data_IF_023071663118
#
_entry.id   IF_023071663118
#
_cell.length_a   1.000
_cell.length_b   1.000
_cell.length_c   1.000
_cell.angle_alpha   90.00
_cell.angle_beta   90.00
_cell.angle_gamma   90.00
#
_symmetry.space_group_name_H-M   'P 1'
#
loop_
_entity.id
_entity.type
_entity.pdbx_description
1 polymer ?
#
# COMPACT_ATOMS: atom_id res chain seq x y z
N UNK A 1 8.95 -12.62 -28.49
CA UNK A 1 7.43 -12.46 -27.57
C UNK A 1 6.20 -12.54 -28.42
N UNK A 2 5.78 -13.77 -27.97
CA UNK A 2 4.23 -13.93 -28.86
C UNK A 2 2.92 -13.44 -27.84
N UNK A 3 2.07 -12.37 -28.57
CA UNK A 3 1.18 -11.79 -27.70
C UNK A 3 0.76 -11.85 -26.94
N UNK A 4 0.30 -13.32 -26.44
CA UNK A 4 -0.38 -14.68 -25.30
C UNK A 4 0.63 -14.15 -24.04
N UNK A 5 2.17 -13.60 -24.01
CA UNK A 5 3.20 -13.46 -23.19
C UNK A 5 2.95 -11.94 -22.44
N UNK A 6 2.53 -11.35 -23.48
CA UNK A 6 2.69 -9.78 -23.08
C UNK A 6 1.35 -9.28 -22.40
N UNK A 7 0.13 -10.23 -22.55
CA UNK A 7 -1.54 -10.71 -21.84
C UNK A 7 -1.03 -11.23 -20.51
N UNK A 8 -0.44 -11.85 -20.39
CA UNK A 8 -0.32 -12.75 -19.00
C UNK A 8 0.77 -11.64 -18.18
N UNK A 9 1.72 -11.33 -18.77
CA UNK A 9 2.73 -10.00 -18.05
C UNK A 9 1.86 -9.37 -17.22
N UNK A 10 0.93 -8.15 -18.48
CA UNK A 10 0.05 -7.28 -17.59
C UNK A 10 -0.61 -7.57 -16.73
N UNK A 11 -1.16 -8.73 -16.86
CA UNK A 11 -2.66 -9.23 -15.80
C UNK A 11 -1.71 -9.50 -14.70
N UNK A 12 -0.43 -9.74 -14.86
CA UNK A 12 0.77 -9.74 -13.61
C UNK A 12 0.40 -8.85 -12.93
N UNK A 13 1.19 -8.07 -13.22
CA UNK A 13 1.28 -6.80 -13.13
C UNK A 13 0.32 -6.01 -12.27
N UNK A 14 -0.26 -5.80 -13.06
CA UNK A 14 -2.22 -5.07 -12.19
C UNK A 14 -2.56 -5.89 -11.17
N UNK A 15 -2.74 -6.91 -11.15
CA UNK A 15 -2.58 -8.00 -9.90
C UNK A 15 -1.84 -7.13 -8.98
N UNK A 16 -0.51 -7.47 -8.85
CA UNK A 16 0.70 -7.03 -8.17
C UNK A 16 0.05 -5.71 -7.30
N UNK A 17 -0.08 -4.80 -8.39
CA UNK A 17 -0.45 -3.31 -7.99
C UNK A 17 -2.19 -2.93 -7.52
N UNK A 18 -2.85 -4.07 -7.78
CA UNK A 18 -3.82 -4.09 -6.95
C UNK A 18 -3.97 -4.90 -5.19
N UNK A 19 -3.12 -6.03 -5.18
CA UNK A 19 -2.81 -6.53 -4.00
C UNK A 19 -2.08 -5.04 -2.85
N UNK A 20 -1.08 -4.19 -3.65
CA UNK A 20 -0.52 -3.65 -2.80
C UNK A 20 -1.49 -2.37 -2.51
N UNK A 21 -2.37 -1.85 -3.32
CA UNK A 21 -3.15 -0.90 -3.27
C UNK A 21 -3.91 -1.67 -2.07
N UNK A 22 -4.53 -2.75 -2.03
CA UNK A 22 -5.51 -3.29 -1.03
C UNK A 22 -5.06 -3.61 0.07
N UNK A 23 -4.04 -3.83 0.62
CA UNK A 23 -2.92 -4.19 1.62
C UNK A 23 -2.59 -2.60 2.74
N UNK A 24 -2.42 -1.46 1.75
CA UNK A 24 -2.14 -0.26 1.82
C UNK A 24 -2.99 0.70 2.65
N UNK A 25 -4.74 0.13 2.39
CA UNK A 25 -5.66 0.67 2.69
C UNK A 25 -6.11 -0.48 3.78
N UNK A 26 -6.09 -0.86 3.36
CA UNK A 26 -6.29 -2.06 4.69
C UNK A 26 -5.62 -1.48 6.12
N UNK A 27 -4.01 -1.82 6.06
CA UNK A 27 -2.95 -0.85 7.12
C UNK A 27 -3.48 0.48 7.64
N UNK A 28 -3.22 1.09 7.05
CA UNK A 28 -3.74 2.57 7.11
C UNK A 28 -5.24 2.72 7.78
N UNK A 29 -6.11 1.53 7.42
CA UNK A 29 -7.16 1.09 8.35
C UNK A 29 -7.27 1.21 9.88
N UNK A 30 -6.53 0.61 10.03
CA UNK A 30 -5.55 -0.26 11.87
C UNK A 30 -5.66 0.82 12.26
N UNK A 31 -4.45 2.44 11.93
CA UNK A 31 -4.46 3.20 12.32
C UNK A 31 -5.55 4.28 12.68
N UNK A 32 -6.51 4.02 11.66
CA UNK A 32 -7.64 4.62 11.85
C UNK A 32 -8.69 4.56 13.13
N UNK A 33 -9.17 3.00 12.96
CA UNK A 33 -9.84 2.28 14.30
C UNK A 33 -9.02 2.60 15.81
N UNK A 34 -7.07 2.87 15.87
CA UNK A 34 -6.83 2.93 16.38
C UNK A 34 -7.03 4.38 17.26
N UNK A 35 -6.92 5.47 16.34
CA UNK A 35 -7.26 6.53 16.50
C UNK A 35 -8.64 7.01 17.29
N UNK A 36 -9.64 6.10 16.67
CA UNK A 36 -10.78 6.18 17.36
C UNK A 36 -11.59 5.42 18.38
N UNK A 37 -10.66 4.37 18.73
CA UNK A 37 -10.66 4.01 20.05
C UNK A 37 -11.68 2.54 19.63
N UNK A 38 -11.40 2.12 18.89
CA UNK A 38 -12.22 1.04 18.22
C UNK A 38 -11.62 -0.52 18.88
N UNK A 39 -10.60 -0.80 19.08
CA UNK A 39 -10.07 -1.90 19.90
C UNK A 39 -10.12 -1.95 21.27
N UNK A 40 -10.58 -2.83 21.59
CA UNK A 40 -10.89 -2.74 23.06
C UNK A 40 -9.67 -2.84 24.08
N UNK A 41 -8.21 -3.71 23.20
CA UNK A 41 -6.90 -3.28 23.94
C UNK A 41 -5.96 -2.74 23.42
N UNK A 42 -4.86 -2.17 24.19
CA UNK A 42 -3.64 -2.15 22.77
C UNK A 42 -2.91 -3.15 22.27
N UNK A 43 -3.42 -4.41 22.75
CA UNK A 43 -2.69 -5.42 22.35
C UNK A 43 -3.15 -5.83 20.97
N UNK A 44 -4.27 -5.95 20.82
CA UNK A 44 -5.35 -6.03 19.63
C UNK A 44 -5.38 -4.88 18.79
N UNK A 45 -5.07 -3.92 18.45
CA UNK A 45 -4.87 -2.88 17.88
C UNK A 45 -3.23 -3.11 17.43
N UNK A 46 -2.25 -3.62 18.10
CA UNK A 46 -0.64 -4.09 17.66
C UNK A 46 -0.75 -4.78 16.88
N UNK A 47 -1.79 -6.17 17.09
CA UNK A 47 -1.79 -7.48 16.27
C UNK A 47 -2.34 -7.48 15.41
N UNK A 48 -3.50 -6.48 14.97
CA UNK A 48 -3.91 -6.05 13.90
C UNK A 48 -2.72 -5.53 12.81
N UNK A 49 -2.17 -4.73 13.43
CA UNK A 49 -1.04 -3.71 12.65
C UNK A 49 -0.17 -4.42 11.98
N UNK A 50 0.33 -5.26 12.75
CA UNK A 50 1.49 -6.16 12.56
C UNK A 50 1.28 -7.12 11.23
N UNK A 51 -0.16 -7.86 11.56
CA UNK A 51 -0.86 -8.39 10.83
C UNK A 51 -0.84 -7.46 9.33
N UNK A 52 -1.53 -6.51 9.70
CA UNK A 52 -1.72 -5.75 7.92
C UNK A 52 -0.14 -5.43 7.65
N UNK A 53 0.73 -4.84 8.23
CA UNK A 53 2.05 -4.93 8.14
C UNK A 53 2.58 -5.83 7.10
N UNK A 54 2.61 -7.02 7.69
CA UNK A 54 2.99 -8.17 6.87
C UNK A 54 2.56 -8.34 5.69
N UNK A 55 1.26 -8.01 5.60
CA UNK A 55 0.40 -8.14 4.07
C UNK A 55 1.14 -7.33 3.11
N UNK A 56 0.87 -5.97 3.42
CA UNK A 56 1.45 -4.61 2.84
C UNK A 56 3.42 -4.80 2.57
N UNK A 57 4.16 -5.58 3.39
CA UNK A 57 5.49 -5.64 3.42
C UNK A 57 6.11 -6.79 1.99
N UNK A 58 4.74 -7.59 2.23
CA UNK A 58 4.83 -8.86 1.57
C UNK A 58 4.87 -8.18 -0.36
N UNK A 59 3.73 -7.20 -0.11
CA UNK A 59 2.94 -6.89 -1.34
C UNK A 59 4.22 -5.76 -2.35
N UNK A 60 4.75 -4.96 -1.26
CA UNK A 60 5.60 -4.13 -1.53
C UNK A 60 6.90 -4.68 -2.17
N UNK A 61 7.34 -5.25 -1.44
CA UNK A 61 8.80 -6.73 -1.78
C UNK A 61 8.70 -7.35 -3.23
N UNK A 62 7.51 -7.41 -3.73
CA UNK A 62 7.14 -7.80 -4.97
C UNK A 62 7.41 -6.78 -6.03
N UNK A 63 7.46 -5.89 -5.71
CA UNK A 63 7.00 -4.10 -6.45
C UNK A 63 8.67 -3.94 -6.77
N UNK A 64 9.28 -4.17 -5.26
CA UNK A 64 10.32 -3.52 -5.19
C UNK A 64 11.84 -4.17 -5.72
N UNK A 65 11.46 -5.81 -5.50
CA UNK A 65 12.61 -6.44 -5.46
C UNK A 65 12.48 -6.97 -7.05
N UNK A 66 11.42 -7.21 -7.75
CA UNK A 66 11.34 -7.60 -9.20
C UNK A 66 11.44 -6.35 -10.16
N UNK A 67 11.24 -5.03 -9.55
CA UNK A 67 11.68 -3.60 -10.26
C UNK A 67 10.59 -3.87 -11.11
N UNK A 68 9.45 -4.33 -10.75
CA UNK A 68 7.91 -4.31 -11.99
C UNK A 68 7.24 -2.60 -11.12
N UNK A 69 7.58 -1.59 -11.66
CA UNK A 69 6.70 -0.72 -11.80
C UNK A 69 7.05 0.42 -10.52
N UNK A 70 5.69 1.22 -9.88
CA UNK A 70 6.09 2.54 -9.38
C UNK A 70 7.02 2.16 -8.03
N UNK A 71 8.16 1.87 -7.60
CA UNK A 71 8.41 1.36 -6.45
C UNK A 71 8.61 2.68 -5.60
N UNK A 72 9.20 4.05 -5.91
CA UNK A 72 9.48 5.18 -5.57
C UNK A 72 7.74 5.72 -4.69
N UNK A 73 6.77 5.79 -5.74
CA UNK A 73 5.52 6.00 -5.29
C UNK A 73 5.11 4.71 -4.20
N UNK A 74 5.22 3.80 -4.25
CA UNK A 74 4.50 2.88 -3.14
C UNK A 74 5.76 2.79 -1.96
N UNK A 75 7.10 3.30 -1.56
CA UNK A 75 7.75 3.62 -1.11
C UNK A 75 7.43 4.94 -0.05
N UNK A 76 7.03 5.65 -0.73
CA UNK A 76 6.34 6.95 -0.34
C UNK A 76 5.05 6.67 0.40
N UNK A 77 3.92 5.90 -0.47
CA UNK A 77 2.88 5.49 0.67
C UNK A 77 3.21 4.35 2.03
N UNK A 78 4.47 3.88 1.76
CA UNK A 78 4.49 2.96 2.86
C UNK A 78 4.97 3.80 3.99
N UNK A 79 5.91 4.58 4.11
CA UNK A 79 6.68 5.60 4.32
C UNK A 79 5.41 6.43 5.26
N UNK A 80 4.45 6.70 4.37
CA UNK A 80 3.06 7.71 5.09
C UNK A 80 2.62 6.39 6.19
N UNK A 81 2.37 5.48 6.10
CA UNK A 81 1.87 4.07 6.84
C UNK A 81 2.48 4.57 7.83
N UNK A 82 4.16 4.19 7.58
CA UNK A 82 4.98 3.96 9.08
C UNK A 82 4.63 5.32 9.62
N UNK A 83 4.30 6.38 9.26
CA UNK A 83 4.45 7.63 10.08
C UNK A 83 3.00 7.69 10.77
N UNK A 84 2.03 7.07 10.12
CA UNK A 84 0.97 7.14 11.03
C UNK A 84 0.87 6.10 12.26
N UNK A 85 1.71 4.78 12.19
CA UNK A 85 1.80 3.76 13.45
C UNK A 85 2.67 4.68 14.55
N UNK A 86 3.62 5.80 14.03
CA UNK A 86 4.21 6.15 14.94
C UNK A 86 3.38 7.50 15.86
N UNK A 87 2.71 7.68 15.56
CA UNK A 87 1.54 8.94 16.21
C UNK A 87 -0.05 8.16 17.33
N UNK A 88 0.55 8.77 18.10
CA UNK A 88 -0.60 8.42 19.15
C UNK A 88 -2.09 8.98 18.94
N UNK A 89 -2.39 9.97 18.11
CA UNK A 89 -3.68 10.70 17.73
C UNK A 89 -3.07 10.64 16.11
N UNK A 90 -4.66 11.18 15.75
CA UNK A 90 -4.53 11.78 13.92
C UNK A 90 -4.23 13.17 13.44
N UNK A 91 -2.91 12.79 13.11
CA UNK A 91 -2.45 13.99 12.62
C UNK A 91 -2.84 14.80 11.64
N UNK A 92 -3.31 16.47 11.83
CA UNK A 92 -3.88 16.85 10.89
C UNK A 92 -3.77 16.95 9.28
N UNK A 93 -4.09 16.14 8.36
CA UNK A 93 -4.05 16.27 7.12
C UNK A 93 -3.33 15.26 6.42
N UNK A 94 -3.07 14.42 7.78
CA UNK A 94 -2.84 13.14 6.95
C UNK A 94 -3.36 12.09 6.37
N UNK A 95 -4.62 12.04 6.03
CA UNK A 95 -5.54 11.19 5.14
C UNK A 95 -5.69 12.04 3.94
N UNK A 96 -5.61 12.70 3.46
CA UNK A 96 -5.38 14.17 2.51
C UNK A 96 -3.59 13.65 1.96
N UNK A 97 -2.64 13.71 2.91
CA UNK A 97 -1.52 13.07 2.62
C UNK A 97 -1.43 11.64 1.49
N UNK A 98 -2.38 10.77 2.53
CA UNK A 98 -2.14 9.35 2.16
C UNK A 98 -3.24 9.52 0.84
N UNK A 99 -4.27 10.27 0.54
CA UNK A 99 -5.32 10.03 -0.70
C UNK A 99 -4.04 10.60 -2.05
N UNK A 100 -3.07 11.50 -1.72
CA UNK A 100 -2.37 12.15 -2.59
C UNK A 100 -1.28 11.04 -2.81
N UNK A 101 -0.55 10.48 -1.94
CA UNK A 101 0.79 9.19 -2.06
C UNK A 101 -0.25 8.15 -2.89
N UNK A 102 -1.23 7.85 -2.61
CA UNK A 102 -1.99 6.63 -3.41
C UNK A 102 -2.78 6.69 -4.35
N UNK A 103 -3.12 8.20 -4.49
CA UNK A 103 -3.08 9.11 -6.20
C UNK A 103 -1.71 8.63 -7.22
N UNK A 104 -1.17 8.78 -6.28
CA UNK A 104 0.53 9.28 -7.27
C UNK A 104 0.62 7.55 -7.71
N UNK A 105 0.63 6.86 -7.38
CA UNK A 105 0.79 5.46 -7.08
C UNK A 105 -0.06 4.75 -8.42
N UNK A 106 -1.28 5.23 -8.19
CA UNK A 106 -2.09 4.75 -9.30
C UNK A 106 -1.67 5.39 -10.75
N UNK A 107 -1.85 6.40 -10.58
CA UNK A 107 -1.30 6.97 -11.98
C UNK A 107 -0.09 6.55 -12.25
N UNK A 108 1.47 6.63 -11.54
CA UNK A 108 2.46 5.90 -11.90
C UNK A 108 2.33 4.31 -12.02
N UNK A 109 1.73 3.50 -12.15
CA UNK A 109 1.35 1.95 -12.19
C UNK A 109 0.14 1.95 -13.25
N UNK A 110 -0.30 3.09 -14.10
CA UNK A 110 -1.29 2.94 -15.09
C UNK A 110 -0.45 3.43 -16.25
N UNK A 111 0.62 4.19 -15.70
CA UNK A 111 1.80 4.52 -17.29
C UNK A 111 2.67 3.03 -16.85
N UNK A 112 2.63 2.58 -16.43
CA UNK A 112 3.43 1.13 -16.14
C UNK A 112 2.87 0.22 -16.95
N UNK A 113 1.44 -0.12 -16.63
CA UNK A 113 0.78 -0.38 -17.40
C UNK A 113 0.98 -0.15 -18.75
N UNK A 114 1.01 0.81 -19.38
CA UNK A 114 0.15 1.26 -20.58
C UNK A 114 1.96 1.36 -21.75
N UNK A 115 2.82 0.78 -20.61
CA UNK A 115 4.08 0.33 -21.47
C UNK A 115 4.32 -0.50 -22.42
N UNK A 116 3.23 -2.01 -21.93
CA UNK A 116 3.69 -3.35 -21.70
C UNK A 116 2.44 -3.60 -23.54
#
# INVERSE_FOLDING_TARGET
MAAHDRTQIYLAHRETYARFLTATDAEARCDWHRWRGDYAEKREAVAAIDAAYTTTQSAFNLIDLEGIGPSKEAEQLVACIRFMHEQDEEPEGIWETFKGYRAQFVEAAREHLGGH
#
